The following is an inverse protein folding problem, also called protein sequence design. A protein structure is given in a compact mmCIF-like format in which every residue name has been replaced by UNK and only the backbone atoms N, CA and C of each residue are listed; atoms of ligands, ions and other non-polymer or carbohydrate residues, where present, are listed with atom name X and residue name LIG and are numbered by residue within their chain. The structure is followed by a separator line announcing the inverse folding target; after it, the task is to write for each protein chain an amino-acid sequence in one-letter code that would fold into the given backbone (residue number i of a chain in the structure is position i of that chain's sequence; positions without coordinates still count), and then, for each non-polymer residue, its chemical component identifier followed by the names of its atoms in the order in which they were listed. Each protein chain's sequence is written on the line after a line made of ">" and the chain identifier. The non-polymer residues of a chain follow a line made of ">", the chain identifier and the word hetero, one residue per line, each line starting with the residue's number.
data_IF_700354256637
#
_entry.id   IF_700354256637
#
_cell.length_a   1.000
_cell.length_b   1.000
_cell.length_c   1.000
_cell.angle_alpha   90.00
_cell.angle_beta   90.00
_cell.angle_gamma   90.00
#
_symmetry.space_group_name_H-M   'P 1'
#
loop_
_entity.id
_entity.type
_entity.pdbx_description
1 polymer ?
#
# COMPACT_ATOMS: atom_id res chain seq x y z
N UNK A 1 -22.20 -14.76 2.08
CA UNK A 1 -21.41 -13.75 3.09
C UNK A 1 -22.60 -13.87 3.80
N UNK A 2 -24.00 -13.21 3.32
CA UNK A 2 -24.61 -13.08 5.00
C UNK A 2 -25.05 -13.89 5.87
N UNK A 3 -24.92 -15.02 5.45
CA UNK A 3 -24.82 -16.08 5.69
C UNK A 3 -24.06 -16.88 6.95
N UNK A 4 -22.73 -16.06 6.52
CA UNK A 4 -21.35 -16.43 7.40
C UNK A 4 -21.84 -15.23 8.50
N UNK A 5 -21.73 -13.78 8.35
CA UNK A 5 -21.23 -13.05 8.83
C UNK A 5 -22.87 -13.06 10.49
N UNK A 6 -24.50 -13.46 9.81
CA UNK A 6 -24.90 -13.69 10.71
C UNK A 6 -24.79 -14.79 11.79
N UNK A 7 -23.98 -15.98 11.36
CA UNK A 7 -23.50 -17.18 11.93
C UNK A 7 -22.35 -16.63 13.39
N UNK A 8 -21.67 -15.81 12.86
CA UNK A 8 -20.78 -15.14 13.42
C UNK A 8 -21.57 -14.36 14.56
N UNK A 9 -22.36 -13.59 14.46
CA UNK A 9 -23.22 -12.57 14.81
C UNK A 9 -22.45 -11.57 15.60
N UNK A 10 -21.37 -11.42 15.63
CA UNK A 10 -20.51 -10.04 16.14
C UNK A 10 -19.77 -9.40 15.04
N UNK A 11 -19.70 -7.71 15.55
CA UNK A 11 -19.67 -6.82 14.00
C UNK A 11 -17.85 -6.95 14.06
N UNK A 12 -17.10 -7.74 14.94
CA UNK A 12 -15.46 -8.02 14.72
C UNK A 12 -15.25 -9.22 13.59
N UNK A 13 -16.57 -10.31 13.93
CA UNK A 13 -16.53 -11.14 13.53
C UNK A 13 -15.48 -12.03 14.59
N UNK A 14 -15.72 -12.04 16.06
CA UNK A 14 -14.97 -12.85 16.65
C UNK A 14 -14.80 -14.27 17.19
N UNK A 15 -16.18 -14.10 16.65
CA UNK A 15 -16.98 -16.34 17.04
C UNK A 15 -16.16 -17.26 16.31
N UNK A 16 -16.47 -17.03 15.09
CA UNK A 16 -15.92 -17.85 13.68
C UNK A 16 -14.00 -17.46 13.71
N UNK A 17 -13.89 -16.34 13.28
CA UNK A 17 -12.77 -15.86 13.37
C UNK A 17 -12.67 -15.34 11.47
N UNK A 18 -12.41 -14.12 11.45
CA UNK A 18 -12.49 -13.26 9.86
C UNK A 18 -11.69 -14.52 8.98
N UNK A 19 -10.65 -14.65 9.25
CA UNK A 19 -10.07 -15.66 8.38
C UNK A 19 -10.69 -16.90 7.90
N UNK A 20 -11.09 -17.88 9.30
CA UNK A 20 -12.37 -18.57 8.41
C UNK A 20 -12.95 -18.31 7.60
N UNK A 21 -14.11 -17.24 8.19
CA UNK A 21 -14.98 -16.69 7.03
C UNK A 21 -14.15 -16.56 6.18
N UNK A 22 -13.34 -15.68 5.71
CA UNK A 22 -13.25 -15.13 4.37
C UNK A 22 -12.57 -16.57 3.65
N UNK A 23 -12.07 -17.61 4.00
CA UNK A 23 -11.82 -18.71 2.97
C UNK A 23 -12.89 -19.42 2.90
N UNK A 24 -14.24 -19.78 3.45
CA UNK A 24 -15.53 -19.87 2.49
C UNK A 24 -16.01 -19.21 1.97
N UNK A 25 -15.58 -17.49 2.12
CA UNK A 25 -16.09 -16.33 1.13
C UNK A 25 -15.43 -16.44 -0.05
N UNK A 26 -14.18 -16.83 -0.23
CA UNK A 26 -13.45 -16.71 -1.51
C UNK A 26 -13.67 -17.89 -2.26
N UNK A 27 -13.56 -18.99 -1.24
CA UNK A 27 -13.78 -20.57 -2.33
C UNK A 27 -15.33 -20.42 -2.62
N UNK A 28 -16.34 -19.82 -2.00
CA UNK A 28 -17.91 -19.80 -2.80
C UNK A 28 -17.62 -19.08 -4.05
N UNK A 29 -16.55 -17.78 -4.02
CA UNK A 29 -16.82 -16.66 -5.44
C UNK A 29 -16.17 -17.49 -6.34
N UNK A 30 -14.93 -18.51 -5.96
CA UNK A 30 -14.28 -19.38 -7.00
C UNK A 30 -14.98 -20.79 -7.51
N UNK A 31 -15.86 -21.31 -6.71
CA UNK A 31 -16.32 -22.47 -7.30
C UNK A 31 -17.57 -22.02 -7.89
N UNK A 32 -18.13 -20.27 -7.70
CA UNK A 32 -19.18 -19.84 -8.64
C UNK A 32 -19.09 -19.38 -9.90
N UNK A 33 -17.62 -19.11 -9.87
CA UNK A 33 -16.93 -18.80 -10.93
C UNK A 33 -16.49 -20.10 -12.34
N UNK A 34 -15.87 -21.29 -11.07
CA UNK A 34 -15.82 -22.33 -12.49
C UNK A 34 -17.21 -23.13 -12.78
N UNK A 35 -18.15 -23.31 -11.69
CA UNK A 35 -19.56 -23.48 -11.81
C UNK A 35 -20.34 -22.63 -13.61
N UNK A 36 -19.94 -21.73 -13.72
CA UNK A 36 -20.16 -20.64 -14.65
C UNK A 36 -19.41 -20.68 -16.08
N UNK A 37 -18.19 -21.25 -15.86
CA UNK A 37 -17.03 -21.46 -16.94
C UNK A 37 -16.43 -20.31 -16.92
N UNK A 38 -16.42 -19.31 -16.20
CA UNK A 38 -16.06 -18.23 -16.58
C UNK A 38 -14.98 -18.16 -15.70
N UNK A 39 -13.91 -16.83 -16.17
CA UNK A 39 -12.87 -16.82 -15.44
C UNK A 39 -13.05 -15.43 -14.08
N UNK A 40 -12.58 -16.07 -12.76
CA UNK A 40 -12.57 -15.23 -11.55
C UNK A 40 -12.98 -13.94 -11.52
N UNK A 41 -12.26 -12.67 -12.09
CA UNK A 41 -12.71 -11.86 -12.47
C UNK A 41 -13.65 -10.99 -13.13
N UNK A 42 -14.22 -12.05 -13.95
CA UNK A 42 -15.35 -11.63 -14.91
C UNK A 42 -16.45 -12.07 -13.91
N UNK A 43 -16.20 -12.96 -12.83
CA UNK A 43 -17.71 -13.55 -12.22
C UNK A 43 -17.59 -11.97 -11.19
N UNK A 44 -16.52 -11.87 -10.66
CA UNK A 44 -16.38 -10.71 -9.47
C UNK A 44 -16.64 -9.21 -9.79
N UNK A 45 -16.28 -8.87 -11.21
CA UNK A 45 -16.67 -7.78 -12.04
C UNK A 45 -16.50 -7.86 -13.71
N UNK A 46 -16.92 -6.60 -14.59
CA UNK A 46 -16.74 -7.06 -15.76
C UNK A 46 -15.76 -6.05 -16.13
N UNK A 47 -14.18 -5.28 -15.34
CA UNK A 47 -13.36 -4.34 -15.50
C UNK A 47 -12.64 -5.59 -16.19
N UNK A 48 -11.54 -5.06 -17.03
CA UNK A 48 -10.12 -5.76 -17.67
C UNK A 48 -9.22 -4.75 -17.76
N UNK A 49 -9.21 -3.76 -17.04
CA UNK A 49 -7.98 -3.54 -16.85
C UNK A 49 -6.80 -3.42 -15.75
N UNK A 50 -5.97 -4.14 -16.17
CA UNK A 50 -4.50 -4.13 -15.23
C UNK A 50 -4.39 -3.00 -14.24
N UNK A 51 -3.96 -3.09 -13.48
CA UNK A 51 -3.59 -1.83 -12.28
C UNK A 51 -1.83 -2.09 -12.62
N UNK A 52 -2.03 -0.93 -12.45
CA UNK A 52 -0.25 -0.10 -12.34
C UNK A 52 0.09 -1.23 -10.94
N UNK A 53 1.52 -1.78 -11.04
CA UNK A 53 1.81 -2.25 -9.64
C UNK A 53 2.73 -1.30 -8.80
N UNK A 54 2.87 -1.30 -7.55
CA UNK A 54 3.81 -0.75 -6.67
C UNK A 54 4.37 -2.11 -6.29
N UNK A 55 5.85 -1.66 -6.56
CA UNK A 55 7.00 -2.60 -5.52
C UNK A 55 7.65 -2.02 -5.09
N UNK A 56 7.97 -3.20 -3.92
CA UNK A 56 8.49 -2.62 -2.61
C UNK A 56 10.00 -3.26 -2.86
N UNK A 57 11.06 -2.39 -2.89
CA UNK A 57 12.44 -2.47 -3.48
C UNK A 57 13.39 -1.88 -2.02
N UNK A 58 12.99 -1.56 -1.09
CA UNK A 58 13.68 -1.37 0.03
C UNK A 58 12.77 -1.55 1.20
N UNK A 59 13.31 -2.13 2.41
CA UNK A 59 12.49 -2.03 3.66
C UNK A 59 13.27 -1.74 4.57
N UNK A 60 12.48 -1.39 5.76
CA UNK A 60 12.93 -0.42 6.96
C UNK A 60 11.92 -0.86 8.17
N UNK A 61 11.60 -0.30 9.10
CA UNK A 61 10.64 -0.20 10.20
C UNK A 61 10.60 -2.08 10.42
N UNK A 62 9.27 -2.51 10.78
CA UNK A 62 9.39 -3.41 11.11
C UNK A 62 9.44 -4.71 10.49
N UNK A 63 9.68 -4.65 9.08
CA UNK A 63 9.71 -5.64 7.71
C UNK A 63 11.07 -5.50 7.58
N UNK A 64 12.16 -5.20 9.39
CA UNK A 64 13.84 -5.22 8.52
C UNK A 64 14.41 -5.06 9.48
N UNK A 65 15.16 -6.04 10.15
CA UNK A 65 16.10 -5.29 11.11
C UNK A 65 17.60 -4.41 10.72
N UNK A 66 17.18 -3.26 10.63
CA UNK A 66 17.69 -1.72 10.25
C UNK A 66 17.53 -0.88 10.65
N UNK A 67 17.84 0.39 10.16
CA UNK A 67 18.02 1.40 11.00
C UNK A 67 16.71 2.54 10.62
N UNK A 68 16.34 2.25 9.39
CA UNK A 68 15.19 3.04 8.51
C UNK A 68 14.15 2.62 9.40
N UNK A 69 13.20 4.17 9.56
CA UNK A 69 12.21 4.66 9.92
C UNK A 69 10.65 4.20 9.18
N UNK A 70 10.88 4.55 7.63
CA UNK A 70 9.92 4.29 6.88
C UNK A 70 9.82 2.82 6.55
N UNK A 71 8.86 1.97 6.42
CA UNK A 71 8.59 0.58 6.50
C UNK A 71 8.77 -0.26 4.96
N UNK A 72 8.08 0.85 4.10
CA UNK A 72 8.36 0.37 2.81
C UNK A 72 8.98 1.61 1.76
N UNK A 73 9.95 1.23 1.02
CA UNK A 73 10.14 2.29 -0.21
C UNK A 73 9.49 1.50 -1.04
N UNK A 74 9.00 1.82 -2.03
CA UNK A 74 8.64 1.42 -3.18
C UNK A 74 8.69 1.88 -4.65
N UNK A 75 8.79 1.63 -5.73
CA UNK A 75 8.53 2.02 -7.01
C UNK A 75 7.08 1.91 -7.77
N UNK A 76 6.90 2.84 -8.72
CA UNK A 76 6.22 3.15 -9.47
C UNK A 76 6.15 2.94 -11.23
N UNK A 77 6.23 2.75 -11.71
CA UNK A 77 6.79 2.45 -13.19
C UNK A 77 5.26 3.20 -14.37
N UNK A 78 5.15 4.43 -13.48
CA UNK A 78 4.22 5.49 -14.49
C UNK A 78 4.09 5.35 -16.01
N UNK A 79 5.25 5.49 -16.64
CA UNK A 79 5.51 5.53 -17.51
C UNK A 79 5.13 3.91 -19.00
N UNK A 80 5.21 2.93 -18.23
CA UNK A 80 4.50 1.73 -18.61
C UNK A 80 3.08 1.56 -19.83
N UNK A 81 3.93 0.99 -20.83
CA UNK A 81 2.02 0.44 -21.75
C UNK A 81 1.42 -0.72 -21.28
N UNK A 82 1.94 -1.09 -20.68
CA UNK A 82 1.32 -2.59 -20.72
C UNK A 82 1.89 -2.75 -19.52
N UNK A 83 1.05 -3.79 -18.28
CA UNK A 83 1.55 -4.98 -17.23
C UNK A 83 3.03 -5.38 -17.51
N UNK A 84 2.99 -5.83 -18.39
CA UNK A 84 4.86 -6.95 -19.10
C UNK A 84 5.41 -5.78 -18.90
N UNK A 85 5.49 -4.49 -19.46
CA UNK A 85 6.66 -3.69 -19.70
C UNK A 85 6.79 -3.24 -17.95
N UNK A 86 5.71 -3.04 -16.97
CA UNK A 86 6.18 -2.39 -15.97
C UNK A 86 7.01 -3.43 -14.80
N UNK A 87 6.28 -4.44 -15.54
CA UNK A 87 7.18 -5.86 -14.18
C UNK A 87 8.73 -5.48 -14.90
N UNK A 88 9.07 -5.52 -16.05
CA UNK A 88 10.38 -5.38 -16.63
C UNK A 88 10.91 -4.29 -16.10
N UNK A 89 10.41 -3.20 -15.95
CA UNK A 89 10.94 -1.72 -15.32
C UNK A 89 11.16 -2.10 -14.22
N UNK A 90 10.25 -2.52 -13.32
CA UNK A 90 10.23 -2.74 -11.86
C UNK A 90 11.92 -3.96 -12.03
N UNK A 91 11.82 -4.66 -12.16
CA UNK A 91 13.10 -5.32 -12.36
C UNK A 91 14.70 -5.57 -12.64
N UNK A 92 14.43 -4.17 -13.55
CA UNK A 92 16.01 -3.73 -14.29
C UNK A 92 16.38 -2.72 -13.18
N UNK A 93 15.37 -1.89 -12.31
CA UNK A 93 15.41 -1.35 -11.46
C UNK A 93 15.96 -2.25 -10.16
N UNK A 94 15.39 -2.82 -9.57
CA UNK A 94 16.15 -4.05 -8.83
C UNK A 94 17.36 -4.20 -9.10
N UNK A 95 17.68 -5.09 -10.13
CA UNK A 95 18.98 -5.45 -10.43
C UNK A 95 19.76 -4.59 -10.44
N UNK A 96 19.62 -2.74 -10.79
CA UNK A 96 21.16 -2.06 -10.51
C UNK A 96 20.68 -2.10 -8.95
N UNK A 97 19.52 -1.57 -8.31
CA UNK A 97 19.84 -1.47 -6.93
C UNK A 97 20.67 -2.78 -5.91
N UNK A 98 20.46 -3.85 -6.70
CA UNK A 98 21.09 -5.13 -6.20
C UNK A 98 22.60 -4.61 -6.28
N UNK A 99 22.87 -4.19 -7.66
CA UNK A 99 24.71 -3.41 -7.72
C UNK A 99 25.12 -2.64 -6.98
N UNK A 100 24.28 -1.80 -6.77
CA UNK A 100 24.68 -0.78 -6.20
C UNK A 100 25.33 -0.64 -4.80
N UNK A 101 24.13 -1.92 -4.33
CA UNK A 101 24.01 -2.11 -2.66
C UNK A 101 25.61 -3.11 -2.11
N UNK A 102 26.03 -4.11 -3.74
CA UNK A 102 27.07 -4.80 -3.46
C UNK A 102 28.27 -3.52 -3.99
N UNK A 103 28.14 -2.82 -4.86
CA UNK A 103 29.55 -1.96 -5.03
C UNK A 103 29.49 -0.88 -3.57
N UNK A 104 28.95 -1.32 -2.65
CA UNK A 104 28.82 0.40 -1.74
C UNK A 104 28.68 -0.88 -0.33
N UNK A 105 29.41 -2.01 -0.60
CA UNK A 105 29.45 -3.22 0.88
C UNK A 105 28.11 -3.19 1.86
N UNK A 106 26.75 -3.14 0.79
CA UNK A 106 25.85 -2.90 1.81
C UNK A 106 25.04 -4.50 1.03
N UNK A 107 23.93 -4.82 3.13
CA UNK A 107 23.92 -5.74 2.41
C UNK A 107 22.23 -6.09 1.31
N UNK A 108 22.30 -7.26 0.58
CA UNK A 108 21.41 -7.53 -0.31
C UNK A 108 20.44 -8.34 0.24
N UNK A 109 20.30 -9.11 1.46
CA UNK A 109 19.16 -9.30 2.11
C UNK A 109 17.84 -8.60 1.98
N UNK A 110 16.98 -9.90 2.00
CA UNK A 110 15.71 -9.36 2.18
C UNK A 110 14.76 -9.11 3.23
N UNK A 111 13.88 -8.23 3.61
CA UNK A 111 12.70 -8.24 4.49
C UNK A 111 11.47 -9.23 3.81
N UNK A 112 10.75 -8.88 4.80
CA UNK A 112 9.26 -9.38 4.52
C UNK A 112 8.32 -9.72 3.54
N UNK A 113 8.98 -8.33 3.11
CA UNK A 113 8.13 -7.95 1.70
C UNK A 113 9.03 -8.09 0.53
N UNK A 114 10.22 -8.89 0.21
CA UNK A 114 10.89 -8.73 -0.51
C UNK A 114 11.62 -8.14 -1.15
N UNK A 115 11.71 -6.56 -0.56
CA UNK A 115 12.62 -5.52 -0.66
C UNK A 115 13.90 -5.53 0.08
N UNK A 116 14.95 -5.19 -0.25
CA UNK A 116 16.05 -5.38 0.38
C UNK A 116 16.11 -4.87 1.84
N UNK A 117 16.86 -5.46 2.71
CA UNK A 117 17.31 -5.07 4.07
C UNK A 117 18.87 -4.08 4.36
N UNK A 118 19.17 -2.97 3.11
CA UNK A 118 20.46 -2.63 3.95
C UNK A 118 20.43 -1.90 5.24
N UNK A 119 21.68 -2.12 6.24
CA UNK A 119 21.86 -1.22 7.24
C UNK A 119 22.30 0.37 6.81
N UNK A 120 21.17 1.16 6.55
CA UNK A 120 21.56 2.84 6.17
C UNK A 120 20.82 3.70 6.96
N UNK A 121 21.40 5.08 7.14
CA UNK A 121 21.65 5.68 8.20
C UNK A 121 20.13 6.27 8.41
N UNK A 122 19.85 6.51 7.28
CA UNK A 122 18.34 7.83 7.20
C UNK A 122 17.48 6.74 5.85
N UNK A 123 16.47 7.68 5.95
CA UNK A 123 15.01 7.52 4.98
C UNK A 123 15.70 8.03 3.47
N UNK A 124 16.35 9.18 3.52
CA UNK A 124 17.10 9.88 2.37
C UNK A 124 17.87 9.25 1.79
N UNK A 125 18.54 8.72 2.13
CA UNK A 125 19.38 7.71 2.12
C UNK A 125 19.13 6.39 1.26
N UNK A 126 18.01 6.01 2.07
CA UNK A 126 17.24 4.96 0.91
C UNK A 126 17.02 5.68 -0.52
N UNK A 127 15.97 6.37 -0.39
CA UNK A 127 15.64 7.51 -1.70
C UNK A 127 16.64 7.81 -2.81
N UNK A 128 17.81 8.12 -1.88
CA UNK A 128 19.13 8.43 -2.94
C UNK A 128 19.86 7.04 -3.55
N UNK A 129 19.36 6.22 -3.21
CA UNK A 129 19.66 4.44 -3.48
C UNK A 129 19.19 4.44 -4.48
N UNK A 130 17.62 4.28 -4.32
CA UNK A 130 16.49 4.08 -5.31
C UNK A 130 16.75 5.37 -6.89
N UNK A 131 17.03 6.60 -6.85
CA UNK A 131 16.99 7.16 -7.57
C UNK A 131 18.04 6.68 -8.54
N UNK A 132 19.35 6.79 -7.96
CA UNK A 132 20.77 6.32 -8.42
C UNK A 132 20.34 4.75 -9.48
N UNK A 133 19.45 4.24 -8.62
CA UNK A 133 19.15 2.58 -9.18
C UNK A 133 18.05 2.75 -10.29
N UNK A 134 17.40 3.69 -10.19
CA UNK A 134 16.47 4.59 -11.51
C UNK A 134 17.58 5.21 -12.71
N UNK A 135 17.98 6.03 -12.52
CA UNK A 135 19.30 6.57 -13.08
C UNK A 135 19.64 5.68 -13.99
N UNK A 136 20.40 4.53 -13.09
CA UNK A 136 21.58 3.26 -14.13
C UNK A 136 20.59 2.59 -14.50
N UNK A 137 19.24 2.56 -13.98
CA UNK A 137 18.36 1.55 -14.98
C UNK A 137 18.17 2.24 -16.64
N UNK A 138 18.48 3.16 -16.68
CA UNK A 138 18.01 4.03 -17.71
C UNK A 138 16.64 5.17 -17.83
N UNK A 139 16.49 5.51 -16.93
CA UNK A 139 15.00 5.60 -16.72
C UNK A 139 14.70 6.87 -16.19
N UNK A 140 13.91 8.31 -16.28
CA UNK A 140 13.66 9.48 -15.34
C UNK A 140 12.92 9.03 -14.24
N UNK A 141 13.43 9.29 -12.92
CA UNK A 141 12.78 9.75 -11.79
C UNK A 141 11.29 10.93 -12.13
N UNK A 142 10.45 10.28 -11.41
CA UNK A 142 9.44 11.58 -11.50
C UNK A 142 8.56 11.52 -12.69
N UNK A 143 9.38 10.93 -14.38
CA UNK A 143 8.50 10.90 -15.39
C UNK A 143 8.23 9.82 -15.58
N UNK A 144 9.61 8.77 -15.66
CA UNK A 144 9.08 7.09 -15.72
C UNK A 144 8.75 6.38 -15.01
N UNK A 145 8.89 6.86 -13.75
CA UNK A 145 9.17 5.93 -12.33
C UNK A 145 9.20 7.22 -11.37
N UNK A 146 8.13 6.74 -10.52
CA UNK A 146 7.82 7.63 -9.33
C UNK A 146 8.06 6.77 -7.87
N UNK A 147 8.23 7.78 -7.30
CA UNK A 147 8.37 6.56 -5.66
C UNK A 147 6.96 6.31 -5.22
N UNK A 148 6.60 5.54 -4.23
CA UNK A 148 5.81 5.58 -2.93
C UNK A 148 6.30 4.98 -1.41
N UNK A 149 6.36 5.52 -0.87
CA UNK A 149 6.22 5.51 0.78
C UNK A 149 5.15 4.24 1.62
N UNK A 150 5.33 3.53 2.45
CA UNK A 150 4.79 3.12 3.43
C UNK A 150 6.10 3.22 4.90
N UNK A 151 5.24 4.13 5.55
CA UNK A 151 5.23 5.21 6.50
C UNK A 151 5.05 4.28 8.01
N UNK A 152 4.12 3.27 7.82
CA UNK A 152 3.36 2.70 8.84
C UNK A 152 3.53 3.23 10.28
N UNK A 153 3.26 4.92 10.43
CA UNK A 153 3.44 5.39 11.17
C UNK A 153 2.47 5.17 12.52
N UNK A 154 1.73 4.09 12.60
CA UNK A 154 1.52 3.70 14.28
C UNK A 154 2.20 3.57 15.03
N UNK A 155 3.43 2.80 14.44
CA UNK A 155 4.81 1.86 14.60
C UNK A 155 5.85 3.20 15.43
N UNK A 156 5.44 4.35 14.99
CA UNK A 156 6.61 5.20 15.38
C UNK A 156 5.41 6.46 16.31
N UNK A 157 4.78 5.95 16.46
CA UNK A 157 4.07 7.04 17.23
C UNK A 157 3.70 7.20 18.70
N UNK A 158 3.85 7.46 19.57
CA UNK A 158 3.99 8.08 20.74
C UNK A 158 3.58 9.30 21.39
N UNK A 159 2.68 9.13 22.31
CA UNK A 159 2.28 10.39 23.05
C UNK A 159 2.53 11.43 22.58
N UNK A 160 1.36 11.21 21.00
CA UNK A 160 1.07 12.29 20.11
C UNK A 160 2.39 12.97 19.29
N UNK A 161 3.48 12.12 19.15
CA UNK A 161 4.75 12.50 18.81
C UNK A 161 4.99 11.04 17.79
N UNK A 162 6.05 12.14 16.86
CA UNK A 162 6.30 10.71 15.56
C UNK A 162 7.69 10.85 15.90
N UNK A 163 8.16 9.60 15.38
CA UNK A 163 9.97 9.31 15.19
C UNK A 163 9.76 8.80 13.65
N UNK A 164 9.71 9.45 12.54
CA UNK A 164 9.66 9.12 11.32
C UNK A 164 11.31 9.50 10.78
N UNK A 165 11.66 10.28 11.16
CA UNK A 165 13.22 10.82 10.00
C UNK A 165 14.06 10.84 11.28
N UNK A 166 13.86 9.85 12.32
CA UNK A 166 15.04 9.74 13.28
C UNK A 166 14.35 8.90 14.76
N UNK A 167 15.69 8.45 15.75
CA UNK A 167 14.90 8.19 17.22
C UNK A 167 14.37 9.33 17.78
N UNK A 168 14.64 10.46 17.04
CA UNK A 168 13.82 11.92 18.57
C UNK A 168 12.20 11.98 17.60
N UNK A 169 11.63 12.75 18.72
CA UNK A 169 9.89 11.96 18.61
C UNK A 169 9.57 13.54 17.96
N UNK A 170 8.85 13.70 16.93
CA UNK A 170 8.58 15.45 16.99
C UNK A 170 7.01 15.46 16.65
N UNK A 171 6.60 16.70 16.96
CA UNK A 171 4.94 16.72 16.67
C UNK A 171 3.89 16.78 15.67
N UNK A 172 2.51 16.12 15.21
CA UNK A 172 2.55 15.73 14.41
C UNK A 172 2.89 17.51 12.82
N UNK A 173 2.38 18.61 13.77
CA UNK A 173 2.85 19.74 12.82
C UNK A 173 4.18 19.53 11.38
N UNK A 174 5.20 19.32 12.71
CA UNK A 174 6.50 19.01 12.00
C UNK A 174 6.51 18.02 11.27
N UNK A 175 6.18 16.95 11.52
CA UNK A 175 5.93 15.63 11.02
C UNK A 175 5.19 15.71 9.82
N UNK A 176 4.11 16.70 9.07
CA UNK A 176 3.52 17.25 8.17
C UNK A 176 5.06 18.25 7.49
N UNK A 177 5.57 18.95 8.13
CA UNK A 177 6.42 19.67 7.23
C UNK A 177 7.41 18.64 6.86
N UNK A 178 8.32 17.86 7.33
CA UNK A 178 8.94 16.86 7.17
C UNK A 178 8.11 16.10 5.91
N UNK A 179 7.07 15.59 5.84
CA UNK A 179 6.53 14.85 4.25
C UNK A 179 6.17 15.90 3.16
N UNK A 180 6.15 17.37 3.38
CA UNK A 180 6.09 18.41 2.44
C UNK A 180 7.18 18.48 1.89
N UNK A 181 8.45 18.47 2.67
CA UNK A 181 9.97 18.55 2.20
C UNK A 181 10.09 17.26 1.41
N UNK A 182 10.28 15.92 1.49
CA UNK A 182 10.54 15.53 1.04
C UNK A 182 9.65 15.07 -0.17
N UNK A 183 8.00 15.58 -0.48
CA UNK A 183 7.59 15.84 -1.32
C UNK A 183 8.59 16.80 -2.49
N UNK A 184 8.87 17.63 -1.96
CA UNK A 184 10.08 18.67 -2.69
C UNK A 184 10.65 18.64 -3.26
N UNK A 185 11.20 17.63 -2.43
CA UNK A 185 13.07 17.21 -2.91
C UNK A 185 12.73 16.06 -4.22
N UNK A 186 12.05 15.04 -3.57
CA UNK A 186 12.18 14.26 -4.09
C UNK A 186 10.67 13.45 -5.14
N UNK A 187 10.53 12.57 -6.09
CA UNK A 187 9.15 12.62 -6.94
C UNK A 187 8.53 11.15 -6.45
N UNK A 188 8.22 11.45 -5.21
CA UNK A 188 7.22 11.14 -4.56
C UNK A 188 5.61 11.31 -4.93
N UNK A 189 5.28 10.71 -5.20
CA UNK A 189 2.99 10.37 -5.96
C UNK A 189 2.57 9.45 -4.91
N UNK A 190 2.81 8.94 -3.79
CA UNK A 190 2.18 8.21 -2.60
C UNK A 190 3.21 7.89 -1.41
N UNK A 191 1.85 8.31 -0.49
CA UNK A 191 2.54 8.34 1.33
C UNK A 191 1.40 7.01 1.43
N UNK A 192 1.79 6.00 2.41
CA UNK A 192 1.09 5.35 2.88
C UNK A 192 1.28 5.51 4.14
N UNK A 193 -0.08 5.10 5.15
CA UNK A 193 0.33 5.67 6.80
C UNK A 193 1.31 6.71 7.18
N UNK A 194 1.02 7.54 6.90
CA UNK A 194 1.47 9.25 7.20
C UNK A 194 1.65 9.33 8.98
N UNK A 195 0.37 9.16 9.25
CA UNK A 195 0.16 9.43 10.54
C UNK A 195 -0.26 8.11 11.13
N UNK A 196 -0.36 8.43 12.76
CA UNK A 196 -1.50 7.08 13.37
C UNK A 196 -2.48 7.28 13.23
N UNK A 197 -3.44 6.05 13.16
CA UNK A 197 -4.68 5.49 12.63
C UNK A 197 -5.46 6.71 13.18
N UNK A 198 -5.44 7.06 14.18
CA UNK A 198 -6.75 8.04 15.21
C UNK A 198 -6.46 9.57 15.15
N UNK A 199 -5.12 9.79 14.24
CA UNK A 199 -4.82 11.46 14.69
C UNK A 199 -5.52 11.93 13.19
N UNK A 200 -6.67 11.39 13.11
CA UNK A 200 -7.35 12.70 11.72
C UNK A 200 -7.12 13.93 11.77
N UNK A 201 -6.68 14.86 12.33
CA UNK A 201 -6.42 16.26 12.18
C UNK A 201 -5.47 15.96 11.50
N UNK A 202 -3.93 15.52 11.54
CA UNK A 202 -3.26 15.57 10.98
C UNK A 202 -3.38 14.83 9.64
N UNK A 203 -3.80 13.78 9.35
CA UNK A 203 -4.23 13.11 8.11
C UNK A 203 -5.01 13.98 7.17
N UNK A 204 -6.14 14.73 7.99
CA UNK A 204 -6.45 16.14 7.31
C UNK A 204 -5.63 16.88 6.38
N UNK A 205 -5.01 17.89 7.45
CA UNK A 205 -4.09 18.89 7.24
C UNK A 205 -3.11 18.25 5.99
N UNK A 206 -2.04 17.04 6.08
CA UNK A 206 -1.81 16.68 4.83
C UNK A 206 -2.38 16.41 3.79
N UNK A 207 -3.59 15.63 3.82
CA UNK A 207 -3.89 15.72 2.45
C UNK A 207 -4.63 17.05 2.05
N UNK A 208 -4.83 18.34 2.96
CA UNK A 208 -5.07 19.53 2.00
C UNK A 208 -4.11 19.90 1.36
N UNK A 209 -2.72 20.09 2.51
CA UNK A 209 -1.42 20.50 1.79
C UNK A 209 -1.02 20.14 0.64
N UNK A 210 -1.21 18.48 0.38
CA UNK A 210 -0.74 17.80 -0.86
C UNK A 210 -1.10 18.34 -2.31
N UNK A 211 -2.98 18.69 -2.17
CA UNK A 211 -4.03 18.36 -3.00
C UNK A 211 -4.05 17.53 -3.85
N UNK A 212 -4.47 16.71 -3.57
CA UNK A 212 -5.05 15.59 -4.69
C UNK A 212 -3.36 15.65 -5.55
N UNK A 213 -1.95 16.06 -5.45
CA UNK A 213 -1.11 15.69 -6.41
C UNK A 213 -0.60 14.69 -6.08
N UNK A 214 -0.65 13.97 -4.84
CA UNK A 214 0.19 12.92 -4.08
C UNK A 214 -1.15 12.29 -3.69
N UNK A 215 -1.15 10.76 -3.89
CA UNK A 215 -1.88 9.44 -2.66
C UNK A 215 -1.34 9.77 -1.78
N UNK A 216 -2.53 10.16 -1.04
CA UNK A 216 -2.35 9.83 0.73
C UNK A 216 -3.28 8.50 1.04
N UNK A 217 -2.74 7.72 1.08
CA UNK A 217 -3.10 5.81 1.47
C UNK A 217 -3.26 5.73 2.93
N UNK A 218 -4.75 5.18 3.03
CA UNK A 218 -4.75 4.58 4.32
C UNK A 218 -5.04 3.28 4.05
N UNK A 219 -4.16 2.64 5.21
CA UNK A 219 -4.55 1.28 5.61
C UNK A 219 -4.92 1.08 6.67
N UNK A 220 -3.51 1.24 7.49
CA UNK A 220 -4.27 0.94 9.13
C UNK A 220 -5.30 2.57 9.74
N UNK A 221 -5.55 3.74 8.83
CA UNK A 221 -6.33 4.38 9.02
C UNK A 221 -7.45 3.84 8.69
N UNK A 222 -8.16 3.03 7.71
CA UNK A 222 -9.22 2.49 6.88
C UNK A 222 -9.56 1.15 7.64
N UNK A 223 -8.51 -0.12 7.43
CA UNK A 223 -8.66 -1.18 7.76
C UNK A 223 -9.52 -1.90 6.94
N UNK A 224 -9.80 -1.57 5.84
CA UNK A 224 -11.12 -2.28 4.42
C UNK A 224 -12.53 -1.99 5.55
N UNK A 225 -12.26 -1.18 6.24
CA UNK A 225 -13.86 -0.18 6.99
C UNK A 225 -14.32 0.81 6.26
N UNK A 226 -15.60 0.25 6.05
CA UNK A 226 -16.68 1.24 5.75
C UNK A 226 -17.11 2.44 6.26
N UNK A 227 -16.80 2.21 7.60
CA UNK A 227 -17.70 2.97 8.71
C UNK A 227 -16.25 4.00 9.00
N UNK A 228 -14.97 3.80 8.93
CA UNK A 228 -14.12 3.99 9.01
C UNK A 228 -13.45 4.79 7.48
N UNK A 229 -13.90 4.03 6.34
CA UNK A 229 -13.90 5.09 5.29
C UNK A 229 -15.26 6.24 4.84
N UNK A 230 -16.07 5.85 5.87
CA UNK A 230 -17.15 6.79 5.33
C UNK A 230 -16.81 8.25 5.99
N UNK A 231 -16.19 8.07 7.40
CA UNK A 231 -15.28 9.17 8.19
C UNK A 231 -14.24 9.52 7.54
N UNK A 232 -13.31 9.13 7.05
CA UNK A 232 -12.07 10.13 5.80
C UNK A 232 -13.05 10.45 5.03
N UNK A 233 -13.66 10.09 4.04
CA UNK A 233 -14.29 10.60 2.78
C UNK A 233 -15.43 12.37 4.00
N UNK A 234 -15.79 12.07 4.73
CA UNK A 234 -16.51 13.24 4.90
C UNK A 234 -15.68 14.63 5.62
N UNK A 235 -14.21 14.00 6.37
CA UNK A 235 -13.84 14.55 7.04
C UNK A 235 -12.16 15.23 5.86
N UNK A 236 -12.14 14.56 4.50
CA UNK A 236 -11.47 14.46 3.34
C UNK A 236 -9.81 14.34 3.90
N UNK A 237 -9.90 12.96 5.13
CA UNK A 237 -9.18 12.91 5.57
C UNK A 237 -8.27 11.60 4.54
N UNK A 238 -7.08 11.58 3.99
CA UNK A 238 -6.59 10.91 2.84
C UNK A 238 -7.21 11.07 1.27
N UNK A 239 -7.27 10.11 0.02
CA UNK A 239 -7.38 10.17 -0.88
C UNK A 239 -7.69 9.02 -1.35
N UNK A 240 -7.06 7.96 -1.10
CA UNK A 240 -7.02 6.37 -1.54
C UNK A 240 -7.03 5.64 -0.58
N UNK A 241 -7.67 4.45 -0.39
CA UNK A 241 -7.50 3.15 0.22
C UNK A 241 -6.86 1.95 -0.33
N UNK A 242 -5.90 1.51 0.96
CA UNK A 242 -5.44 0.05 0.67
C UNK A 242 -6.43 -1.04 0.99
N UNK A 243 -6.77 -2.26 0.28
CA UNK A 243 -7.96 -2.71 0.34
C UNK A 243 -7.12 -3.97 0.79
N UNK A 244 -7.70 -4.71 2.06
CA UNK A 244 -6.62 -5.79 2.16
C UNK A 244 -8.01 -6.83 2.22
N UNK A 245 -8.57 -7.57 2.20
CA UNK A 245 -10.01 -8.65 2.27
C UNK A 245 -10.07 -9.24 3.64
N UNK A 246 -8.95 -9.54 3.54
CA UNK A 246 -8.72 -10.16 5.56
C UNK A 246 -8.83 -9.01 6.76
N UNK A 247 -8.63 -8.03 6.37
CA UNK A 247 -8.67 -6.88 7.32
C UNK A 247 -10.56 -7.14 7.84
N UNK A 248 -11.16 -7.38 6.71
CA UNK A 248 -13.03 -6.70 6.77
C UNK A 248 -13.69 -8.38 7.07
N UNK A 249 -13.02 -9.70 6.41
CA UNK A 249 -13.14 -10.84 6.60
C UNK A 249 -14.42 -11.33 5.23
N UNK A 250 -14.90 -10.50 4.30
CA UNK A 250 -15.73 -11.31 3.78
C UNK A 250 -15.66 -10.88 1.72
N UNK A 251 -16.15 -11.14 1.11
CA UNK A 251 -15.69 -10.62 -0.52
C UNK A 251 -16.64 -9.65 -0.86
N UNK A 252 -17.97 -9.40 0.34
CA UNK A 252 -19.42 -8.82 -0.55
C UNK A 252 -18.87 -7.59 0.49
N UNK A 253 -18.23 -7.29 1.71
CA UNK A 253 -17.75 -6.28 2.44
C UNK A 253 -16.64 -5.51 1.62
N UNK A 254 -15.65 -6.85 1.32
CA UNK A 254 -14.35 -5.93 0.49
C UNK A 254 -15.02 -4.94 -0.79
N UNK A 255 -15.80 -5.77 -1.26
CA UNK A 255 -16.68 -5.10 -2.89
C UNK A 255 -17.76 -3.89 -2.33
N UNK A 256 -18.12 -3.72 -0.94
CA UNK A 256 -19.11 -2.62 -0.82
C UNK A 256 -17.81 -1.49 -0.22
N UNK A 257 -16.97 -1.72 0.38
CA UNK A 257 -15.84 -0.42 0.34
C UNK A 257 -15.44 -0.22 -0.70
N UNK A 258 -14.64 -1.12 -1.48
CA UNK A 258 -13.89 -0.92 -3.48
C UNK A 258 -15.32 0.40 -4.14
N UNK A 259 -16.56 -0.40 -3.76
CA UNK A 259 -17.51 0.99 -4.38
C UNK A 259 -17.70 1.70 -3.71
N UNK A 260 -17.74 1.81 -2.44
CA UNK A 260 -17.74 3.23 -1.80
C UNK A 260 -16.71 4.21 -2.05
N UNK A 261 -15.82 3.79 -2.16
CA UNK A 261 -14.51 4.23 -2.65
C UNK A 261 -14.41 5.45 -3.95
N UNK A 262 -14.69 4.36 -4.92
CA UNK A 262 -15.09 4.56 -6.41
C UNK A 262 -15.96 5.75 -6.70
N UNK A 263 -17.48 5.67 -5.49
CA UNK A 263 -18.22 6.93 -5.97
C UNK A 263 -18.56 7.95 -5.20
N UNK A 264 -16.95 8.17 -4.58
CA UNK A 264 -16.62 9.26 -4.05
C UNK A 264 -15.54 9.99 -4.35
N UNK A 265 -14.58 9.71 -5.33
CA UNK A 265 -13.31 9.67 -5.89
C UNK A 265 -12.05 9.39 -5.42
N UNK A 266 -12.23 8.41 -4.30
CA UNK A 266 -11.34 7.84 -3.63
C UNK A 266 -10.43 6.74 -4.93
N UNK A 267 -9.14 6.51 -4.58
CA UNK A 267 -8.58 5.46 -5.41
C UNK A 267 -7.83 4.36 -4.60
N UNK A 268 -8.18 3.12 -5.01
CA UNK A 268 -7.97 1.50 -4.42
C UNK A 268 -6.76 0.77 -4.62
N UNK A 269 -6.04 0.49 -3.61
CA UNK A 269 -4.66 -0.33 -3.70
C UNK A 269 -5.28 -1.75 -3.28
N UNK A 270 -5.06 -2.83 -4.33
CA UNK A 270 -5.38 -3.97 -3.77
C UNK A 270 -4.00 -4.53 -3.45
N UNK A 271 -3.79 -5.14 -2.29
CA UNK A 271 -2.71 -5.46 -0.93
C UNK A 271 -2.76 -6.67 -0.69
N UNK A 272 -1.44 -7.75 -1.13
CA UNK A 272 -0.90 -8.49 -0.38
C UNK A 272 -1.07 -8.88 0.95
N UNK A 273 -0.59 -9.53 1.89
CA UNK A 273 -0.29 -9.08 3.60
C UNK A 273 1.74 -9.88 3.40
N UNK A 274 2.29 -9.72 4.46
CA UNK A 274 3.54 -10.30 4.51
C UNK A 274 3.54 -11.69 4.93
N UNK A 275 4.11 -12.52 4.21
CA UNK A 275 3.85 -14.01 4.53
C UNK A 275 2.99 -14.73 4.07
N UNK A 276 2.35 -13.47 3.19
CA UNK A 276 1.33 -14.59 2.08
C UNK A 276 1.41 -15.58 1.47
N UNK A 277 0.29 -16.37 0.64
CA UNK A 277 0.31 -17.47 -0.01
C UNK A 277 0.33 -17.01 -1.55
N UNK A 278 0.84 -17.66 -2.65
CA UNK A 278 0.57 -17.67 -3.59
C UNK A 278 -0.97 -17.44 -4.09
N UNK A 279 -1.88 -17.30 -3.63
CA UNK A 279 -3.44 -17.12 -4.03
C UNK A 279 -3.34 -16.07 -4.57
N UNK A 280 -3.95 -16.40 -6.06
CA UNK A 280 -3.98 -14.94 -6.79
C UNK A 280 -5.36 -14.48 -6.58
N UNK A 281 -6.37 -14.61 -5.87
CA UNK A 281 -7.53 -13.87 -6.03
C UNK A 281 -7.35 -12.51 -5.54
N UNK A 282 -6.24 -12.19 -5.29
CA UNK A 282 -6.07 -10.24 -5.52
C UNK A 282 -5.66 -9.89 -6.37
N UNK A 283 -5.24 -10.68 -7.37
CA UNK A 283 -5.00 -10.04 -9.05
C UNK A 283 -6.50 -10.00 -9.19
N UNK A 284 -7.50 -11.21 -9.41
CA UNK A 284 -8.44 -11.26 -9.92
C UNK A 284 -9.35 -9.62 -9.27
N UNK A 285 -9.25 -9.63 -8.61
CA UNK A 285 -10.23 -8.87 -7.37
C UNK A 285 -9.95 -7.12 -7.81
N UNK A 286 -8.66 -6.75 -8.14
CA UNK A 286 -7.64 -5.54 -8.52
C UNK A 286 -8.22 -5.22 -9.68
N UNK A 287 -8.05 -6.27 -10.76
CA UNK A 287 -8.58 -6.14 -12.20
C UNK A 287 -10.05 -5.96 -12.52
N UNK A 288 -11.05 -6.67 -11.59
CA UNK A 288 -12.36 -6.97 -11.81
C UNK A 288 -13.15 -5.60 -11.33
N UNK A 289 -12.56 -5.04 -10.20
CA UNK A 289 -13.31 -4.06 -9.60
C UNK A 289 -12.55 -2.46 -10.59
N UNK A 290 -11.25 -2.77 -11.29
CA UNK A 290 -10.78 -1.80 -12.01
C UNK A 290 -10.21 -0.63 -10.68
N UNK A 291 -9.19 -1.46 -10.03
CA UNK A 291 -8.40 -0.26 -9.16
C UNK A 291 -7.22 -0.02 -9.45
N UNK A 292 -7.02 1.13 -9.02
CA UNK A 292 -5.55 1.28 -9.88
C UNK A 292 -4.32 1.25 -9.70
N UNK A 293 -4.39 0.67 -8.28
CA UNK A 293 -2.65 -0.37 -8.22
C UNK A 293 -3.06 -1.85 -7.57
#
# INVERSE_FOLDING_TARGET
>A
DETLIKLDGTKQKKRLGANAILSVSLASCKVAALSNKISLFKYIGNKKTLPLPLMNIINGGKHANNSLRIQEFMIRPDKAKNFNEALNICFLVIQKLKSLLIGKDLSTNVGDEGGFAPSISSNELAIELILEAIDKAGFKAGTDISLCLDVAANELYKEKKYSVNSSKFISSEKTIEYYLNLCKKYPIKSIEDPFFENDWDAWINLTQHLNNNIQIVGDDLFVTNKERLLKGIKSKAANTILVKPNQIGTLTETLEVINLAHLNGYKTIISHRSGDSEDTFIADLAVATNSSQ
#
